data_IF_288033096723
#
_entry.id   IF_288033096723
#
_cell.length_a   1.000
_cell.length_b   1.000
_cell.length_c   1.000
_cell.angle_alpha   90.00
_cell.angle_beta   90.00
_cell.angle_gamma   90.00
#
_symmetry.space_group_name_H-M   'P 1'
#
loop_
_entity.id
_entity.type
_entity.pdbx_description
1 polymer ?
#
# COMPACT_ATOMS: atom_id res chain seq x y z
N UNK A 1 -28.79 -14.12 16.01
CA UNK A 1 -28.90 -13.08 15.66
C UNK A 1 -27.44 -12.70 14.86
N UNK A 2 -27.31 -12.77 13.15
CA UNK A 2 -26.38 -13.02 12.03
C UNK A 2 -26.77 -11.52 11.21
N UNK A 3 -26.06 -10.31 11.57
CA UNK A 3 -26.09 -8.83 10.50
C UNK A 3 -25.47 -9.94 9.27
N UNK A 4 -26.02 -9.25 7.85
CA UNK A 4 -24.94 -9.64 6.78
C UNK A 4 -24.15 -8.28 7.04
N UNK A 5 -22.72 -8.58 6.27
CA UNK A 5 -21.95 -7.26 6.15
C UNK A 5 -22.14 -7.09 4.56
N UNK A 6 -23.36 -6.62 3.83
CA UNK A 6 -23.17 -6.23 2.73
C UNK A 6 -22.92 -5.16 2.30
N UNK A 7 -21.60 -4.80 1.80
CA UNK A 7 -20.99 -3.68 1.77
C UNK A 7 -19.85 -3.70 1.56
N UNK A 8 -18.64 -4.54 1.37
CA UNK A 8 -17.41 -4.57 1.21
C UNK A 8 -16.61 -5.52 -0.46
N UNK A 9 -18.06 -6.07 -1.18
CA UNK A 9 -17.76 -6.66 -2.23
C UNK A 9 -17.35 -5.78 -3.55
N UNK A 10 -17.85 -4.52 -3.94
CA UNK A 10 -17.56 -4.02 -5.16
C UNK A 10 -16.37 -3.09 -5.27
N UNK A 11 -15.42 -3.30 -4.18
CA UNK A 11 -14.25 -2.78 -4.53
C UNK A 11 -12.98 -3.84 -5.06
N UNK A 12 -13.19 -5.11 -4.48
CA UNK A 12 -12.59 -6.09 -4.64
C UNK A 12 -12.57 -6.38 -6.62
N UNK A 13 -13.39 -6.06 -7.24
CA UNK A 13 -13.65 -6.24 -8.80
C UNK A 13 -12.47 -5.62 -9.58
N UNK A 14 -11.96 -4.59 -8.92
CA UNK A 14 -11.71 -3.48 -9.74
C UNK A 14 -10.10 -3.47 -9.78
N UNK A 15 -9.04 -4.34 -8.67
CA UNK A 15 -8.18 -4.40 -8.35
C UNK A 15 -7.66 -5.86 -9.42
N UNK A 16 -8.51 -6.63 -9.34
CA UNK A 16 -7.72 -7.96 -9.98
C UNK A 16 -7.89 -7.46 -11.69
N UNK A 17 -8.43 -6.26 -11.96
CA UNK A 17 -8.15 -6.18 -13.54
C UNK A 17 -6.69 -5.42 -14.05
N UNK A 18 -6.28 -4.49 -12.84
CA UNK A 18 -4.98 -3.81 -13.49
C UNK A 18 -3.81 -4.61 -13.37
N UNK A 19 -3.58 -6.01 -12.29
CA UNK A 19 -2.61 -6.69 -12.29
C UNK A 19 -2.77 -7.52 -13.17
N UNK A 20 -3.98 -7.91 -14.18
CA UNK A 20 -3.76 -8.88 -15.25
C UNK A 20 -3.39 -7.68 -16.55
N UNK A 21 -2.90 -6.13 -16.96
CA UNK A 21 -2.23 -5.77 -17.70
C UNK A 21 -0.38 -6.23 -17.60
N UNK A 22 -0.12 -5.68 -16.79
CA UNK A 22 1.41 -6.06 -16.78
C UNK A 22 2.01 -7.06 -16.81
N UNK A 23 1.57 -8.26 -16.68
CA UNK A 23 2.07 -9.88 -17.20
C UNK A 23 2.08 -10.49 -18.31
N UNK A 24 0.90 -9.38 -18.54
CA UNK A 24 1.21 -9.52 -20.35
C UNK A 24 2.41 -9.01 -21.70
N UNK A 25 2.92 -8.20 -20.94
CA UNK A 25 4.08 -7.10 -21.53
C UNK A 25 5.68 -8.29 -21.25
N UNK A 26 5.66 -9.17 -20.57
CA UNK A 26 7.02 -10.05 -20.03
C UNK A 26 6.81 -11.32 -21.04
N UNK A 27 5.91 -11.73 -21.50
CA UNK A 27 5.50 -12.87 -22.51
C UNK A 27 6.21 -12.77 -23.44
N UNK A 28 6.70 -11.26 -23.99
CA UNK A 28 6.85 -11.20 -25.60
C UNK A 28 8.52 -11.01 -25.79
N UNK A 29 9.52 -11.73 -24.94
CA UNK A 29 10.75 -11.43 -24.74
C UNK A 29 11.28 -12.95 -25.34
N UNK A 30 10.31 -14.05 -24.90
CA UNK A 30 10.55 -15.28 -25.11
C UNK A 30 10.28 -15.79 -26.36
N UNK A 31 11.49 -15.43 -27.44
CA UNK A 31 11.37 -16.24 -28.81
C UNK A 31 11.31 -17.48 -28.67
N UNK A 32 10.06 -17.93 -28.78
CA UNK A 32 9.73 -19.80 -28.20
C UNK A 32 10.35 -20.78 -29.49
N UNK A 33 10.41 -20.08 -30.50
CA UNK A 33 11.25 -21.43 -31.39
C UNK A 33 12.64 -21.23 -31.32
N UNK A 34 13.26 -20.32 -30.57
CA UNK A 34 14.46 -20.05 -30.84
C UNK A 34 14.89 -20.58 -29.49
N UNK A 35 14.01 -20.32 -28.41
CA UNK A 35 14.71 -21.27 -27.03
C UNK A 35 14.56 -22.78 -27.30
N UNK A 36 13.42 -23.27 -28.02
CA UNK A 36 13.55 -24.70 -28.61
C UNK A 36 14.84 -25.35 -29.47
N UNK A 37 15.09 -24.53 -30.15
CA UNK A 37 16.49 -24.45 -30.63
C UNK A 37 17.93 -24.86 -30.25
N UNK A 38 17.87 -24.04 -29.51
CA UNK A 38 18.88 -24.17 -28.17
C UNK A 38 18.69 -24.97 -27.17
N UNK A 39 18.03 -25.30 -26.66
CA UNK A 39 17.80 -26.95 -25.93
C UNK A 39 17.64 -28.25 -26.63
N UNK A 40 17.70 -27.99 -27.66
CA UNK A 40 17.80 -28.94 -28.82
C UNK A 40 19.48 -29.34 -28.60
N UNK A 41 20.81 -28.08 -28.29
CA UNK A 41 21.73 -28.10 -28.70
C UNK A 41 22.54 -28.44 -26.67
N UNK A 42 21.96 -28.03 -25.91
CA UNK A 42 22.25 -28.28 -24.65
C UNK A 42 22.71 -29.72 -24.23
N UNK A 43 23.93 -29.90 -24.02
CA UNK A 43 24.55 -31.23 -23.32
C UNK A 43 23.54 -32.06 -22.96
N UNK A 44 22.93 -32.75 -22.93
CA UNK A 44 21.89 -33.59 -21.83
C UNK A 44 23.07 -34.50 -20.84
N UNK A 45 23.18 -33.74 -19.85
CA UNK A 45 23.48 -33.72 -18.26
C UNK A 45 22.64 -34.89 -17.70
N UNK A 46 23.85 -36.48 -17.46
CA UNK A 46 22.92 -37.27 -17.14
C UNK A 46 22.28 -36.61 -15.34
N UNK A 47 21.06 -36.85 -15.23
CA UNK A 47 20.58 -36.37 -14.32
C UNK A 47 21.23 -37.13 -12.87
N UNK A 48 22.18 -36.94 -12.42
CA UNK A 48 22.85 -37.19 -10.88
C UNK A 48 21.68 -37.33 -10.29
N UNK A 49 20.87 -38.78 -9.07
CA UNK A 49 19.78 -38.48 -9.12
C UNK A 49 19.87 -37.49 -7.12
N UNK A 50 20.75 -37.36 -7.59
CA UNK A 50 21.23 -36.24 -6.00
C UNK A 50 20.67 -35.07 -6.42
N UNK A 51 20.27 -34.64 -7.54
CA UNK A 51 19.94 -33.29 -7.59
C UNK A 51 18.07 -32.89 -7.98
N UNK A 52 18.06 -32.29 -7.68
CA UNK A 52 16.57 -31.79 -8.38
C UNK A 52 15.92 -30.70 -8.23
N UNK A 53 15.63 -29.94 -9.73
CA UNK A 53 15.59 -28.20 -10.27
C UNK A 53 13.76 -28.10 -9.65
N UNK A 54 13.89 -26.94 -8.60
CA UNK A 54 12.65 -26.68 -7.93
C UNK A 54 11.65 -26.38 -9.30
N UNK A 55 10.34 -26.22 -9.50
CA UNK A 55 9.43 -26.33 -10.26
C UNK A 55 9.00 -24.61 -10.18
N UNK A 56 9.49 -23.70 -9.34
CA UNK A 56 8.86 -22.65 -8.99
C UNK A 56 10.11 -21.25 -9.52
N UNK A 57 11.47 -21.46 -8.81
CA UNK A 57 12.27 -20.97 -9.20
C UNK A 57 13.38 -21.04 -10.44
N UNK A 58 13.57 -22.54 -10.83
CA UNK A 58 14.40 -23.03 -11.06
C UNK A 58 15.78 -23.39 -10.82
N UNK A 59 15.77 -22.84 -9.49
CA UNK A 59 17.20 -23.16 -8.66
C UNK A 59 17.47 -24.56 -8.52
N UNK A 60 18.84 -25.30 -8.58
CA UNK A 60 18.98 -26.94 -8.06
C UNK A 60 19.37 -27.01 -7.00
N UNK A 61 19.28 -27.77 -6.10
CA UNK A 61 18.70 -28.20 -4.67
C UNK A 61 19.55 -30.13 -5.00
N UNK A 62 20.02 -29.91 -3.58
CA UNK A 62 19.64 -31.85 -3.66
C UNK A 62 18.68 -32.28 -2.92
N UNK A 63 18.17 -33.30 -3.94
CA UNK A 63 17.17 -34.34 -3.46
C UNK A 63 16.75 -34.72 -2.34
N UNK A 64 17.86 -34.68 -1.36
CA UNK A 64 17.59 -35.01 0.02
C UNK A 64 16.61 -33.69 0.80
N UNK A 65 16.48 -32.46 0.28
CA UNK A 65 15.36 -31.11 0.88
C UNK A 65 14.07 -31.47 -0.07
N UNK A 66 12.76 -30.94 1.18
CA UNK A 66 11.66 -31.04 0.82
C UNK A 66 11.65 -29.88 0.26
N UNK A 67 12.49 -28.73 0.85
CA UNK A 67 11.79 -27.32 0.32
C UNK A 67 13.35 -26.67 -0.27
N UNK A 68 12.60 -25.95 -1.46
CA UNK A 68 13.86 -25.15 -2.09
C UNK A 68 14.50 -23.89 -1.56
N UNK A 69 16.10 -24.03 -1.13
CA UNK A 69 16.67 -23.14 -0.63
C UNK A 69 16.84 -21.76 -0.84
N UNK A 70 16.21 -21.58 -2.01
CA UNK A 70 16.60 -20.42 -3.05
C UNK A 70 14.72 -19.73 -2.53
N UNK A 71 13.76 -20.53 -2.91
CA UNK A 71 12.35 -19.92 -2.87
C UNK A 71 11.44 -20.23 -1.91
N UNK A 72 12.04 -21.41 -1.05
CA UNK A 72 11.25 -22.37 -0.05
C UNK A 72 9.97 -22.94 -0.86
N UNK A 73 9.90 -22.75 -2.02
CA UNK A 73 8.75 -23.63 -2.30
C UNK A 73 9.50 -24.78 -2.61
N UNK A 74 8.08 -26.08 -2.06
CA UNK A 74 7.94 -27.80 -1.96
C UNK A 74 8.53 -27.92 -3.35
N UNK A 75 9.70 -28.99 -2.84
CA UNK A 75 10.54 -29.25 -4.53
C UNK A 75 9.95 -30.44 -4.60
N UNK A 76 9.71 -31.73 -3.78
CA UNK A 76 8.54 -32.61 -4.19
C UNK A 76 7.31 -32.90 -4.23
N UNK A 77 6.63 -33.08 -4.81
CA UNK A 77 5.30 -33.70 -4.97
C UNK A 77 4.20 -34.43 -4.20
N UNK A 78 5.10 -34.37 -2.48
CA UNK A 78 4.47 -35.05 -1.34
C UNK A 78 3.29 -34.04 -0.98
N UNK A 79 2.87 -34.08 -0.96
CA UNK A 79 1.38 -33.79 -0.56
C UNK A 79 2.05 -32.89 1.14
N UNK A 80 2.19 -33.31 2.40
CA UNK A 80 2.44 -32.96 3.37
C UNK A 80 3.15 -31.53 3.22
N UNK A 81 4.13 -31.25 2.31
CA UNK A 81 4.99 -30.04 2.08
C UNK A 81 4.52 -28.79 1.05
N UNK A 82 3.40 -29.03 0.19
CA UNK A 82 3.12 -28.54 -0.40
C UNK A 82 1.70 -27.66 0.40
N UNK A 83 1.02 -28.17 1.56
CA UNK A 83 -0.04 -27.97 2.44
C UNK A 83 0.39 -26.92 3.16
N UNK A 84 1.66 -27.40 4.12
CA UNK A 84 2.81 -26.11 4.71
C UNK A 84 2.46 -24.76 4.25
N UNK A 85 3.19 -25.45 2.45
CA UNK A 85 3.61 -23.68 1.88
C UNK A 85 2.36 -23.19 1.46
N UNK A 86 1.11 -23.32 0.94
CA UNK A 86 -0.18 -22.79 1.17
C UNK A 86 0.01 -22.05 1.90
N UNK A 87 -0.48 -22.94 3.57
CA UNK A 87 -0.51 -22.43 4.78
C UNK A 87 0.16 -20.89 4.77
N UNK A 88 1.49 -20.79 4.74
CA UNK A 88 2.24 -20.12 4.95
C UNK A 88 1.88 -18.58 3.82
N UNK A 89 1.87 -19.12 2.60
CA UNK A 89 1.23 -18.09 1.64
C UNK A 89 0.46 -17.41 2.38
N UNK A 90 -0.80 -18.03 2.81
CA UNK A 90 -2.37 -17.56 2.71
C UNK A 90 -2.09 -16.73 4.30
N UNK A 91 -1.06 -16.81 5.16
CA UNK A 91 -0.74 -16.62 5.86
C UNK A 91 -0.51 -14.85 5.96
N UNK A 92 0.52 -15.29 4.94
CA UNK A 92 1.28 -13.79 4.60
C UNK A 92 0.38 -13.02 4.01
N UNK A 93 -0.80 -13.68 2.79
CA UNK A 93 -1.55 -12.92 1.82
C UNK A 93 -2.58 -12.09 3.09
N UNK A 94 -3.24 -12.78 4.46
CA UNK A 94 -3.76 -12.56 5.39
C UNK A 94 -3.55 -11.30 6.12
N UNK A 95 -2.08 -11.33 6.35
CA UNK A 95 -1.20 -10.42 6.94
C UNK A 95 -1.46 -9.29 6.32
N UNK A 96 -1.28 -8.96 4.57
CA UNK A 96 -1.15 -8.03 3.75
C UNK A 96 -2.51 -7.62 3.81
N UNK A 97 -3.40 -7.99 3.59
CA UNK A 97 -4.83 -7.44 3.79
C UNK A 97 -5.31 -7.11 4.86
N UNK A 98 -5.13 -7.59 6.43
CA UNK A 98 -5.38 -6.93 7.42
C UNK A 98 -4.61 -5.46 7.72
N UNK A 99 -3.17 -5.81 7.15
CA UNK A 99 -2.80 -4.35 7.01
C UNK A 99 -3.36 -2.68 5.94
N UNK A 100 -4.28 -3.59 4.93
CA UNK A 100 -4.91 -2.31 3.81
C UNK A 100 -5.48 -1.99 4.72
N UNK A 101 -6.91 -2.03 5.28
CA UNK A 101 -7.69 -1.42 5.94
C UNK A 101 -7.28 -0.51 6.86
N UNK A 102 -6.34 -0.18 7.55
CA UNK A 102 -6.10 1.68 8.27
C UNK A 102 -5.23 2.01 7.36
N UNK A 103 -4.37 1.47 6.10
CA UNK A 103 -3.99 2.74 4.90
C UNK A 103 -5.67 2.89 4.34
N UNK A 104 -6.70 2.40 3.95
CA UNK A 104 -7.36 2.96 3.67
C UNK A 104 -8.52 4.08 4.69
N UNK A 105 -8.26 3.47 5.75
CA UNK A 105 -8.66 4.67 6.44
C UNK A 105 -8.20 6.11 6.66
N UNK A 106 -6.85 6.26 6.27
CA UNK A 106 -5.49 7.20 6.31
C UNK A 106 -5.99 7.92 4.96
N UNK A 107 -6.26 7.62 4.42
CA UNK A 107 -6.44 7.41 2.58
C UNK A 107 -8.14 8.25 2.60
N UNK A 108 -8.55 8.02 3.37
CA UNK A 108 -10.18 8.86 3.94
C UNK A 108 -10.26 9.65 4.17
N UNK A 109 -9.15 10.03 5.46
CA UNK A 109 -8.68 11.26 5.90
C UNK A 109 -8.29 11.88 5.15
N UNK A 110 -7.33 11.83 4.19
CA UNK A 110 -7.12 12.86 2.70
C UNK A 110 -7.99 13.35 1.88
N UNK A 111 -9.10 12.67 1.76
CA UNK A 111 -10.19 12.74 1.27
C UNK A 111 -10.97 13.69 1.81
N UNK A 112 -11.04 13.73 3.21
CA UNK A 112 -12.20 14.34 4.16
C UNK A 112 -11.11 15.84 4.30
N UNK A 113 -10.15 16.08 4.49
CA UNK A 113 -8.97 16.96 4.19
C UNK A 113 -9.51 18.06 3.09
N UNK A 114 -9.12 17.31 2.11
CA UNK A 114 -9.17 17.99 0.81
C UNK A 114 -10.74 18.55 0.81
N UNK A 115 -12.11 18.14 1.17
CA UNK A 115 -13.34 18.45 0.81
C UNK A 115 -13.37 19.36 2.11
N UNK A 116 -12.82 19.33 3.22
CA UNK A 116 -12.93 20.48 4.38
C UNK A 116 -11.81 21.99 3.89
N UNK A 117 -11.04 21.51 3.48
CA UNK A 117 -10.13 22.26 2.52
C UNK A 117 -10.76 23.25 1.44
N UNK A 118 -11.45 22.30 1.02
CA UNK A 118 -12.35 23.14 -0.51
C UNK A 118 -13.67 23.81 0.04
N UNK A 119 -14.27 23.42 1.38
CA UNK A 119 -15.02 24.61 2.18
C UNK A 119 -14.60 25.75 2.15
N UNK A 120 -13.12 26.08 2.71
CA UNK A 120 -12.66 27.45 2.57
C UNK A 120 -12.44 27.89 1.18
N UNK A 121 -13.02 27.33 0.15
CA UNK A 121 -12.84 28.60 -1.20
C UNK A 121 -14.45 29.08 -1.22
N UNK A 122 -15.72 28.68 -0.29
CA UNK A 122 -16.57 29.21 0.10
C UNK A 122 -17.08 30.94 0.86
N UNK A 123 -15.54 30.60 1.63
CA UNK A 123 -14.93 32.13 1.93
C UNK A 123 -14.75 33.21 0.92
N UNK A 124 -14.74 32.69 -0.58
CA UNK A 124 -15.13 34.38 -1.30
C UNK A 124 -16.36 34.38 -1.28
N UNK A 125 -17.46 34.19 -0.81
CA UNK A 125 -18.33 34.87 -0.74
C UNK A 125 -18.41 35.65 1.26
N UNK A 126 -17.94 35.49 1.61
CA UNK A 126 -17.50 36.45 2.57
C UNK A 126 -17.22 37.59 2.80
N UNK A 127 -17.76 38.49 3.76
CA UNK A 127 -17.06 40.00 3.51
C UNK A 127 -15.85 40.56 4.41
N UNK A 128 -15.11 39.29 4.78
CA UNK A 128 -13.82 39.62 5.28
C UNK A 128 -12.92 40.12 4.21
N UNK A 129 -11.60 41.27 5.31
CA UNK A 129 -11.00 42.13 3.82
C UNK A 129 -9.98 41.19 3.15
N UNK A 130 -9.31 39.78 4.00
CA UNK A 130 -8.41 39.28 3.10
C UNK A 130 -8.86 38.04 2.77
N UNK A 131 -10.37 38.16 2.23
CA UNK A 131 -10.59 36.72 1.36
C UNK A 131 -10.16 36.30 0.47
N UNK A 132 -9.30 37.27 -0.17
CA UNK A 132 -9.40 36.77 -1.53
C UNK A 132 -7.69 35.31 -1.00
N UNK A 133 -6.76 36.10 -0.26
CA UNK A 133 -5.50 35.57 0.07
C UNK A 133 -5.82 34.07 0.87
N UNK A 134 -6.66 34.34 1.74
CA UNK A 134 -7.26 33.03 2.65
C UNK A 134 -8.06 31.75 1.94
N UNK A 135 -8.74 32.11 0.91
CA UNK A 135 -9.28 31.27 -0.17
C UNK A 135 -8.10 30.63 -1.36
N UNK A 136 -7.66 31.43 -1.92
CA UNK A 136 -6.37 30.96 -2.34
C UNK A 136 -5.42 29.72 -2.19
N UNK A 137 -4.82 30.09 -0.33
CA UNK A 137 -4.35 29.08 0.12
C UNK A 137 -4.64 27.95 0.46
N UNK A 138 -6.36 28.04 0.85
CA UNK A 138 -7.52 26.81 0.78
C UNK A 138 -7.43 25.87 -0.07
N UNK A 139 -7.82 26.58 -1.32
CA UNK A 139 -7.73 26.01 -2.75
C UNK A 139 -6.90 25.43 -2.81
N UNK A 140 -5.20 25.52 -2.62
CA UNK A 140 -4.05 25.49 -3.05
C UNK A 140 -3.71 23.99 -2.00
N UNK A 141 -4.12 24.16 -0.78
CA UNK A 141 -4.13 23.12 0.18
C UNK A 141 -5.17 22.30 -0.27
N UNK A 142 -6.36 22.09 -0.44
CA UNK A 142 -7.39 21.26 -0.95
C UNK A 142 -6.77 20.57 -2.44
N UNK A 143 -6.23 20.82 -3.27
CA UNK A 143 -5.74 20.15 -4.38
C UNK A 143 -4.71 19.24 -4.33
N UNK A 144 -3.75 20.12 -3.59
CA UNK A 144 -2.34 19.52 -2.92
C UNK A 144 -3.05 18.01 -1.85
N UNK A 145 -3.98 18.21 -1.23
CA UNK A 145 -4.32 17.25 -0.34
C UNK A 145 -5.09 16.21 -1.40
N UNK A 146 -5.69 16.26 -2.41
CA UNK A 146 -6.24 15.93 -3.52
C UNK A 146 -5.19 15.15 -4.04
N UNK A 147 -4.44 15.58 -4.77
CA UNK A 147 -3.63 14.88 -5.42
C UNK A 147 -2.55 13.95 -4.41
N UNK A 148 -2.33 14.08 -3.39
CA UNK A 148 -1.70 12.95 -2.34
C UNK A 148 -2.88 11.83 -1.79
N UNK A 149 -3.83 12.30 -2.17
CA UNK A 149 -5.35 11.09 -1.78
C UNK A 149 -4.93 10.55 -2.89
N UNK A 150 -5.24 10.98 -4.26
CA UNK A 150 -5.40 10.19 -5.48
C UNK A 150 -3.96 9.25 -5.71
N UNK A 151 -2.89 9.86 -5.25
CA UNK A 151 -1.25 9.31 -5.01
C UNK A 151 -1.32 8.08 -4.58
N UNK A 152 -1.86 8.03 -3.41
CA UNK A 152 -1.78 7.21 -2.10
C UNK A 152 -2.24 5.73 -2.94
N UNK A 153 -2.97 5.85 -4.20
CA UNK A 153 -3.47 4.57 -4.10
C UNK A 153 -2.28 3.85 -5.13
N UNK A 154 -0.79 4.52 -5.54
CA UNK A 154 -0.06 3.68 -6.17
C UNK A 154 0.87 3.41 -4.91
N UNK A 155 1.39 4.59 -4.74
CA UNK A 155 2.16 4.59 -3.57
C UNK A 155 1.78 5.28 -2.15
N UNK A 156 1.23 4.23 -1.26
CA UNK A 156 0.79 4.71 -0.12
C UNK A 156 1.91 5.43 0.90
N UNK A 157 3.07 4.49 1.25
CA UNK A 157 3.93 4.98 2.05
C UNK A 157 4.33 6.18 1.63
N UNK A 158 4.76 6.61 0.95
CA UNK A 158 5.35 8.01 0.01
C UNK A 158 4.26 9.22 0.52
N UNK A 159 2.99 8.84 -0.29
CA UNK A 159 1.78 9.60 -0.23
C UNK A 159 1.21 10.07 1.48
N UNK A 160 1.51 9.18 2.36
CA UNK A 160 0.84 9.31 3.66
C UNK A 160 2.02 10.13 4.53
N UNK A 161 3.28 9.61 3.96
CA UNK A 161 4.32 10.40 4.72
C UNK A 161 4.37 11.68 4.66
N UNK A 162 4.06 12.32 2.75
CA UNK A 162 4.35 14.03 3.12
C UNK A 162 2.94 14.33 3.54
N UNK A 163 2.25 13.88 3.61
CA UNK A 163 0.69 14.43 3.94
C UNK A 163 0.37 14.27 5.48
N UNK A 164 1.71 13.66 6.13
CA UNK A 164 1.65 14.07 7.75
C UNK A 164 2.97 14.79 7.57
N UNK A 165 3.74 14.87 7.10
CA UNK A 165 4.86 15.90 7.45
C UNK A 165 3.56 17.46 7.38
N UNK A 166 3.05 17.19 6.39
CA UNK A 166 2.28 19.26 5.66
C UNK A 166 1.59 18.85 6.82
N UNK A 167 0.79 17.88 7.51
CA UNK A 167 -0.35 18.26 8.54
C UNK A 167 0.35 18.77 9.47
N UNK A 168 1.83 17.95 10.24
CA UNK A 168 2.02 18.34 11.19
C UNK A 168 2.90 19.86 10.93
N UNK A 169 3.57 20.01 9.82
CA UNK A 169 3.91 21.50 10.00
C UNK A 169 2.96 22.59 10.24
N UNK A 170 1.75 22.27 9.74
CA UNK A 170 0.45 23.39 9.57
C UNK A 170 -0.09 23.21 10.93
N UNK A 171 -0.03 21.88 11.75
CA UNK A 171 -0.37 21.76 13.16
C UNK A 171 0.17 22.46 14.20
N UNK A 172 1.78 22.48 13.97
CA UNK A 172 2.93 23.14 14.81
C UNK A 172 2.28 24.25 14.71
N UNK A 173 2.32 25.19 13.18
CA UNK A 173 2.63 26.81 12.93
C UNK A 173 1.14 27.10 14.06
N UNK A 174 0.05 26.29 13.80
CA UNK A 174 -1.60 27.08 14.40
C UNK A 174 -1.15 26.98 15.60
N UNK A 175 -0.33 25.67 16.47
CA UNK A 175 -0.11 25.47 17.89
C UNK A 175 0.51 26.72 18.38
N UNK A 176 1.80 27.25 17.82
CA UNK A 176 2.58 27.81 18.05
C UNK A 176 1.54 29.79 17.90
N UNK A 177 1.17 29.84 16.91
CA UNK A 177 0.53 31.07 16.81
C UNK A 177 -0.68 31.11 17.91
N UNK A 178 -1.21 30.49 18.74
CA UNK A 178 -2.16 30.43 19.74
C UNK A 178 -1.74 30.45 20.79
N UNK A 179 -0.20 30.15 21.07
CA UNK A 179 0.01 29.48 22.50
C UNK A 179 -0.48 30.11 23.64
N UNK A 180 -0.48 32.06 23.49
CA UNK A 180 -1.16 32.84 24.54
C UNK A 180 -2.88 32.33 24.54
N UNK A 181 -3.61 32.23 23.48
CA UNK A 181 -4.88 32.62 23.63
C UNK A 181 -5.47 30.69 23.65
N UNK A 182 -4.75 29.64 23.53
CA UNK A 182 -5.06 27.98 23.31
C UNK A 182 -5.92 27.43 24.90
N UNK A 183 -5.12 28.02 25.60
CA UNK A 183 -5.86 27.86 26.88
C UNK A 183 -6.87 28.83 27.35
N UNK A 184 -7.33 30.00 26.99
CA UNK A 184 -8.05 30.38 27.54
C UNK A 184 -9.71 30.03 26.78
N UNK A 185 -9.59 29.82 25.07
CA UNK A 185 -10.39 29.44 24.40
C UNK A 185 -10.79 28.12 24.32
N UNK A 186 -12.34 27.62 24.43
CA UNK A 186 -12.77 26.05 24.15
C UNK A 186 -12.23 25.99 22.93
N UNK A 187 -12.30 26.97 21.56
CA UNK A 187 -12.63 26.42 20.41
C UNK A 187 -10.73 26.24 19.89
N UNK A 188 -10.05 26.73 20.78
CA UNK A 188 -8.64 26.69 20.31
C UNK A 188 -8.44 25.14 21.01
N UNK A 189 -9.17 24.76 21.79
CA UNK A 189 -8.58 22.96 22.57
C UNK A 189 -9.05 22.01 21.44
N UNK A 190 -10.59 22.32 21.26
CA UNK A 190 -11.19 21.15 20.23
C UNK A 190 -10.13 20.87 19.00
N UNK A 191 -10.04 22.62 18.25
CA UNK A 191 -9.13 22.29 17.29
C UNK A 191 -8.06 21.26 17.47
N UNK A 192 -6.73 21.97 18.51
CA UNK A 192 -5.47 20.77 18.66
C UNK A 192 -5.96 19.49 18.91
N UNK A 193 -7.48 19.29 19.45
CA UNK A 193 -7.61 17.35 19.54
C UNK A 193 -7.71 16.93 18.41
N UNK A 194 -8.50 17.70 17.45
CA UNK A 194 -9.20 17.13 16.10
C UNK A 194 -7.53 16.54 15.31
N UNK A 195 -6.30 18.03 15.39
CA UNK A 195 -5.35 17.43 15.00
C UNK A 195 -4.37 16.34 15.58
N UNK A 196 -4.17 16.30 16.62
CA UNK A 196 -3.80 15.06 17.00
C UNK A 196 -4.46 13.77 16.55
N UNK A 197 -5.62 13.87 16.80
CA UNK A 197 -6.50 12.50 16.39
C UNK A 197 -6.02 12.55 14.91
N UNK A 198 -6.05 13.27 14.04
CA UNK A 198 -6.29 13.20 12.70
C UNK A 198 -4.60 12.64 12.35
N UNK A 199 -3.70 13.35 12.84
CA UNK A 199 -1.87 12.80 12.87
C UNK A 199 -1.75 11.63 13.73
N UNK A 200 -2.32 10.84 14.37
CA UNK A 200 -2.48 9.64 14.78
C UNK A 200 -3.07 8.58 14.23
N UNK A 201 -4.09 9.03 13.11
CA UNK A 201 -4.51 7.96 12.42
C UNK A 201 -3.18 7.83 11.16
N UNK A 202 -2.95 9.13 10.49
CA UNK A 202 -2.14 8.81 9.52
C UNK A 202 -1.01 8.56 9.73
N UNK A 203 -0.56 8.50 11.60
CA UNK A 203 0.85 7.82 11.89
C UNK A 203 0.90 6.22 11.69
N UNK A 204 -0.71 5.90 12.18
CA UNK A 204 -1.21 4.23 12.01
C UNK A 204 -1.19 3.99 10.56
N UNK A 205 -1.67 4.87 9.74
CA UNK A 205 -1.46 4.69 8.01
C UNK A 205 -0.18 4.09 7.77
N UNK A 206 0.49 5.23 8.18
CA UNK A 206 1.96 4.90 7.37
C UNK A 206 2.67 3.76 7.93
N UNK A 207 2.80 3.16 9.19
CA UNK A 207 3.33 2.25 9.78
C UNK A 207 2.81 1.10 9.42
N UNK A 208 1.65 0.72 8.74
CA UNK A 208 0.85 -0.05 8.07
C UNK A 208 1.66 0.08 6.53
N UNK A 209 1.39 0.81 6.21
CA UNK A 209 2.02 0.94 4.89
C UNK A 209 3.46 0.44 4.49
N UNK A 210 4.03 1.25 5.30
CA UNK A 210 5.57 0.57 5.63
C UNK A 210 6.02 -1.20 5.87
N UNK A 211 4.92 -1.90 6.51
CA UNK A 211 4.49 -3.01 7.06
C UNK A 211 4.46 -4.01 5.41
N UNK A 212 3.05 -3.57 5.02
CA UNK A 212 2.91 -4.14 3.56
C UNK A 212 3.80 -4.08 2.35
N UNK A 213 4.30 -2.76 2.44
CA UNK A 213 5.69 -2.40 1.41
C UNK A 213 6.57 -3.69 1.47
N UNK A 214 6.87 -4.15 3.12
CA UNK A 214 8.28 -5.07 2.68
C UNK A 214 7.41 -6.05 2.97
N UNK A 215 6.22 -6.94 3.03
CA UNK A 215 5.70 -8.25 2.63
C UNK A 215 5.57 -8.36 1.46
N UNK A 216 5.36 -6.93 1.03
CA UNK A 216 5.56 -7.18 -0.89
C UNK A 216 6.54 -7.67 -1.21
N UNK A 217 7.49 -7.06 -0.89
CA UNK A 217 9.41 -7.38 -1.45
C UNK A 217 9.55 -8.42 -0.72
N UNK A 218 9.28 -9.06 0.02
CA UNK A 218 9.58 -10.21 0.39
C UNK A 218 8.45 -11.36 -0.43
N UNK A 219 7.20 -10.71 -1.07
CA UNK A 219 6.44 -11.89 -2.15
C UNK A 219 7.09 -11.69 -3.23
N UNK A 220 7.69 -10.89 -3.84
CA UNK A 220 8.00 -10.14 -4.84
C UNK A 220 9.36 -11.54 -5.02
N UNK A 221 9.88 -11.81 -4.06
CA UNK A 221 11.05 -12.93 -4.28
C UNK A 221 10.91 -13.73 -4.40
N UNK A 222 9.81 -14.52 -4.02
CA UNK A 222 9.12 -15.81 -3.80
C UNK A 222 8.33 -16.21 -5.18
#
# INVERSE_FOLDING_TARGET
MKRPRKGLFYWAKIGKLQLMGEEAQYLKVFNMPLAKQLHARLPVVPLNPAFIICGHCRFVNEAHYHFCTNCGAPVLPESHPQTLYRLRMRQRLEMLSATEAPIQSARVILYLLTAFCGTGVALLLSEMDERYVMSVIAALLAVLFGVLAWWSRHKPFTALLISFVIVATFSLIAFVNRLHQTFATLQGVYGSFISIIVLYILLRGIRNAYRADIIKAELDIL
#
